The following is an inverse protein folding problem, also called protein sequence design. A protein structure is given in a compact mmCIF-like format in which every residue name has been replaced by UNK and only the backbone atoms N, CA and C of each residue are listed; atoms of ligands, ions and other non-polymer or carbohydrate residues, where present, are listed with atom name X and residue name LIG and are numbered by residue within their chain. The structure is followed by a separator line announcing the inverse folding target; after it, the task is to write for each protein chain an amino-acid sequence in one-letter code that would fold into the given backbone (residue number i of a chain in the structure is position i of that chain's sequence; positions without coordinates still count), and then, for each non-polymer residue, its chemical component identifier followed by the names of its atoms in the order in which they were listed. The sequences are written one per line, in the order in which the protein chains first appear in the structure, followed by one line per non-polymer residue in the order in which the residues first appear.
data_IF_881581902226
#
_entry.id   IF_881581902226
#
_cell.length_a   1.000
_cell.length_b   1.000
_cell.length_c   1.000
_cell.angle_alpha   90.00
_cell.angle_beta   90.00
_cell.angle_gamma   90.00
#
_symmetry.space_group_name_H-M   'P 1'
#
loop_
_entity.id
_entity.type
_entity.pdbx_description
1 polymer ?
#
# COMPACT_ATOMS: atom_id res chain seq x y z
N UNK A 1 -16.71 -2.40 22.23
CA UNK A 1 -15.61 -1.82 21.01
C UNK A 1 -14.33 -2.16 21.25
N UNK A 2 -13.92 -1.60 22.30
CA UNK A 2 -12.12 -1.62 22.87
C UNK A 2 -12.37 -3.08 22.83
N UNK A 3 -12.83 -3.75 23.39
CA UNK A 3 -12.49 -5.50 23.71
C UNK A 3 -12.41 -6.05 21.94
N UNK A 4 -13.82 -5.85 21.40
CA UNK A 4 -13.46 -6.77 20.49
C UNK A 4 -12.96 -6.13 19.34
N UNK A 5 -12.35 -4.84 18.94
CA UNK A 5 -11.11 -4.63 18.66
C UNK A 5 -9.66 -5.20 18.84
N UNK A 6 -9.35 -5.53 20.26
CA UNK A 6 -8.60 -6.32 21.00
C UNK A 6 -8.20 -7.79 20.56
N UNK A 7 -9.62 -8.38 20.60
CA UNK A 7 -9.12 -9.64 20.02
C UNK A 7 -9.15 -9.99 18.52
N UNK A 8 -9.79 -9.30 17.45
CA UNK A 8 -9.48 -8.75 16.48
C UNK A 8 -8.06 -8.86 15.91
N UNK A 9 -7.75 -7.48 16.22
CA UNK A 9 -6.46 -7.08 15.92
C UNK A 9 -5.54 -8.40 16.32
N UNK A 10 -5.63 -9.24 17.41
CA UNK A 10 -4.47 -10.68 17.89
C UNK A 10 -4.34 -11.06 16.76
N UNK A 11 -5.65 -11.76 16.85
CA UNK A 11 -6.08 -13.06 15.16
C UNK A 11 -5.60 -12.26 13.99
N UNK A 12 -5.65 -11.02 13.65
CA UNK A 12 -5.27 -10.46 12.10
C UNK A 12 -3.65 -10.31 12.74
N UNK A 13 -3.13 -10.19 13.17
CA UNK A 13 -1.76 -9.71 13.73
C UNK A 13 -1.05 -11.16 13.41
N UNK A 14 -1.49 -12.25 14.59
CA UNK A 14 -1.22 -13.58 14.56
C UNK A 14 -1.31 -14.06 12.79
N UNK A 15 -2.15 -14.14 11.80
CA UNK A 15 -2.10 -14.24 10.51
C UNK A 15 -1.35 -13.44 9.35
N UNK A 16 -0.78 -12.51 9.75
CA UNK A 16 -0.20 -11.37 8.94
C UNK A 16 1.55 -11.26 9.27
N UNK A 17 1.80 -11.60 10.54
CA UNK A 17 3.03 -11.17 11.41
C UNK A 17 4.08 -11.92 10.08
N UNK A 18 4.17 -13.21 10.44
CA UNK A 18 4.74 -14.11 9.49
C UNK A 18 5.44 -13.65 8.11
N UNK A 19 4.34 -13.37 7.48
CA UNK A 19 4.14 -12.99 6.11
C UNK A 19 4.65 -10.89 6.14
N UNK A 20 4.38 -10.00 7.42
CA UNK A 20 5.39 -9.01 7.17
C UNK A 20 6.58 -8.80 7.79
N UNK A 21 6.74 -9.47 8.28
CA UNK A 21 8.38 -10.02 9.03
C UNK A 21 9.31 -10.25 7.41
N UNK A 22 8.32 -11.79 7.24
CA UNK A 22 9.49 -11.86 5.34
C UNK A 22 9.69 -10.75 4.77
N UNK A 23 8.60 -10.31 4.29
CA UNK A 23 8.65 -9.64 3.30
C UNK A 23 9.21 -8.23 3.73
N UNK A 24 8.62 -7.50 4.66
CA UNK A 24 9.72 -6.31 5.14
C UNK A 24 11.15 -6.30 5.44
N UNK A 25 11.66 -7.70 5.49
CA UNK A 25 13.13 -8.14 6.39
C UNK A 25 13.76 -8.46 4.64
N UNK A 26 12.76 -9.05 3.46
CA UNK A 26 13.45 -9.13 2.02
C UNK A 26 13.67 -7.73 1.61
N UNK A 27 12.96 -6.76 2.00
CA UNK A 27 12.94 -5.34 1.22
C UNK A 27 13.96 -4.57 1.92
N UNK A 28 14.15 -4.98 3.43
CA UNK A 28 15.36 -4.03 3.60
C UNK A 28 16.86 -4.67 3.41
N UNK A 29 16.48 -5.85 3.03
CA UNK A 29 17.91 -6.65 2.76
C UNK A 29 18.40 -6.04 1.03
N UNK A 30 17.21 -6.16 0.48
CA UNK A 30 17.26 -5.14 -1.11
C UNK A 30 18.14 -3.74 -1.07
N UNK A 31 17.29 -3.49 -0.02
CA UNK A 31 17.44 -1.45 0.12
C UNK A 31 19.37 -1.73 0.05
N UNK A 32 19.79 -2.35 1.78
CA UNK A 32 20.63 -2.49 2.15
C UNK A 32 21.74 -2.81 0.83
N UNK A 33 21.22 -3.72 0.53
CA UNK A 33 22.17 -4.65 -0.82
C UNK A 33 22.50 -2.86 -1.90
N UNK A 34 21.41 -2.53 -2.29
CA UNK A 34 21.51 -1.40 -3.29
C UNK A 34 22.21 -0.29 -2.41
N UNK A 35 22.06 0.25 -1.69
CA UNK A 35 23.22 1.54 -0.80
C UNK A 35 24.41 0.92 -0.32
N UNK A 36 24.64 -0.35 -0.68
CA UNK A 36 25.99 -1.03 -0.32
C UNK A 36 26.96 -0.83 -1.95
N UNK A 37 26.07 -1.37 -2.66
CA UNK A 37 26.22 -1.32 -4.40
C UNK A 37 26.70 0.19 -4.51
N UNK A 38 25.51 1.14 -4.75
CA UNK A 38 26.16 2.66 -4.92
C UNK A 38 26.56 3.61 -4.11
N UNK A 39 27.40 2.78 -3.00
CA UNK A 39 27.76 4.16 -1.49
C UNK A 39 28.25 4.95 -1.90
N UNK A 40 29.25 4.55 -3.13
CA UNK A 40 30.50 5.95 -3.47
C UNK A 40 29.79 6.40 -4.91
N UNK A 41 28.80 6.28 -5.25
CA UNK A 41 27.94 7.33 -6.27
C UNK A 41 27.35 8.61 -5.67
N UNK A 42 28.27 9.78 -6.02
CA UNK A 42 27.54 10.99 -5.16
C UNK A 42 26.41 11.62 -6.11
N UNK A 43 25.81 10.66 -6.88
CA UNK A 43 23.99 11.00 -8.28
C UNK A 43 23.46 10.33 -7.34
N UNK A 44 23.78 8.71 -6.82
CA UNK A 44 22.96 7.69 -6.41
C UNK A 44 22.07 8.10 -4.78
N UNK A 45 20.51 8.57 -4.95
CA UNK A 45 20.00 8.07 -3.61
C UNK A 45 18.40 7.25 -4.17
N UNK A 46 18.90 6.35 -3.32
CA UNK A 46 18.30 5.06 -2.69
C UNK A 46 16.82 5.18 -3.34
N UNK A 47 16.27 6.20 -2.07
CA UNK A 47 14.74 6.69 -2.92
C UNK A 47 14.61 7.15 -3.91
N UNK A 48 15.38 8.05 -3.93
CA UNK A 48 14.77 8.49 -5.85
C UNK A 48 14.99 7.80 -6.69
N UNK A 49 16.11 6.38 -6.83
CA UNK A 49 15.99 5.39 -7.75
C UNK A 49 14.65 4.52 -7.59
N UNK A 50 13.82 4.25 -6.52
CA UNK A 50 12.93 3.50 -6.04
C UNK A 50 11.87 4.33 -7.05
N UNK A 51 11.41 5.38 -6.42
CA UNK A 51 10.15 6.30 -6.41
C UNK A 51 10.49 7.20 -7.81
N UNK A 52 11.72 7.52 -8.94
CA UNK A 52 11.89 7.90 -10.11
C UNK A 52 10.53 8.07 -11.14
N UNK A 53 10.43 6.87 -10.72
CA UNK A 53 8.73 6.24 -11.84
C UNK A 53 9.22 6.24 -13.62
N UNK A 54 8.49 6.31 -14.02
CA UNK A 54 8.52 6.42 -15.72
C UNK A 54 8.07 7.92 -15.80
N UNK A 55 9.03 8.64 -16.96
CA UNK A 55 8.68 9.97 -17.42
C UNK A 55 7.83 10.43 -17.79
N UNK A 56 6.91 11.20 -18.20
CA UNK A 56 6.11 11.75 -19.32
C UNK A 56 6.15 11.14 -20.72
N UNK A 57 7.75 11.90 -20.63
CA UNK A 57 8.17 11.92 -22.44
C UNK A 57 9.11 10.55 -22.83
N UNK A 58 8.85 9.89 -22.05
CA UNK A 58 9.53 8.15 -22.22
C UNK A 58 8.03 7.74 -22.92
N UNK A 59 7.07 7.89 -22.40
CA UNK A 59 5.64 6.89 -22.61
C UNK A 59 4.90 8.21 -23.69
N UNK A 60 5.41 9.15 -24.15
CA UNK A 60 4.82 9.98 -25.49
C UNK A 60 5.79 9.32 -26.46
N UNK A 61 6.86 8.99 -26.08
CA UNK A 61 8.07 8.69 -27.32
C UNK A 61 7.96 7.01 -27.56
N UNK A 62 6.95 6.46 -26.83
CA UNK A 62 6.89 5.02 -26.75
C UNK A 62 7.57 4.22 -25.98
N UNK A 63 8.66 4.92 -25.60
CA UNK A 63 9.77 3.86 -24.53
C UNK A 63 9.71 3.69 -23.05
N UNK A 64 8.30 3.58 -22.75
CA UNK A 64 8.26 3.67 -21.61
C UNK A 64 9.64 2.28 -20.71
N UNK A 65 9.63 2.72 -19.35
CA UNK A 65 10.41 1.70 -19.01
C UNK A 65 9.26 1.29 -18.01
N UNK A 66 9.69 -0.18 -17.52
CA UNK A 66 8.90 -0.86 -16.61
C UNK A 66 9.60 -0.41 -14.63
N UNK A 67 9.17 1.09 -13.94
CA UNK A 67 9.54 0.90 -12.56
C UNK A 67 9.28 -0.24 -11.57
N UNK A 68 10.08 -1.26 -11.67
CA UNK A 68 10.02 -2.64 -11.12
C UNK A 68 10.14 -2.24 -9.61
N UNK A 69 11.30 -1.31 -9.08
CA UNK A 69 11.21 -1.05 -7.86
C UNK A 69 9.97 -0.61 -6.72
N UNK A 70 9.50 1.01 -7.70
CA UNK A 70 8.17 1.33 -7.61
C UNK A 70 7.08 0.37 -7.17
N UNK A 71 6.90 -0.41 -8.21
CA UNK A 71 6.20 -1.62 -8.54
C UNK A 71 6.32 -2.64 -7.17
N UNK A 72 7.23 -2.92 -6.86
CA UNK A 72 7.68 -3.92 -5.95
C UNK A 72 7.20 -3.38 -4.52
N UNK A 73 7.36 -2.29 -4.05
CA UNK A 73 7.23 -1.13 -3.25
C UNK A 73 5.46 -1.39 -2.79
N UNK A 74 4.87 -0.79 -3.68
CA UNK A 74 3.26 -1.17 -3.64
C UNK A 74 2.56 -2.21 -3.71
N UNK A 75 3.25 -3.56 -4.16
CA UNK A 75 3.17 -5.27 -3.76
C UNK A 75 3.04 -5.81 -2.85
N UNK A 76 3.98 -5.01 -2.07
CA UNK A 76 4.65 -6.16 -0.51
C UNK A 76 3.43 -5.80 0.38
N UNK A 77 2.77 -4.82 0.80
CA UNK A 77 1.50 -4.73 1.77
C UNK A 77 0.45 -5.64 0.64
N UNK A 78 0.34 -5.43 -0.19
CA UNK A 78 -0.71 -6.66 -0.49
C UNK A 78 -0.44 -8.35 -0.36
N UNK A 79 0.59 -8.45 -0.23
CA UNK A 79 1.32 -9.92 -0.23
C UNK A 79 1.18 -10.23 1.13
N UNK A 80 1.52 -9.41 2.26
CA UNK A 80 1.38 -9.15 3.21
C UNK A 80 0.13 -9.56 4.08
N UNK A 81 -0.60 -8.70 3.42
CA UNK A 81 -2.37 -8.84 3.38
C UNK A 81 -3.34 -10.26 3.25
N UNK A 82 -2.61 -10.58 1.62
CA UNK A 82 -4.04 -11.55 1.19
C UNK A 82 -5.27 -11.57 1.53
N UNK A 83 -5.42 -12.87 1.72
CA UNK A 83 -7.14 -13.07 2.13
C UNK A 83 -7.05 -13.18 3.48
N UNK A 84 -6.30 -13.04 4.46
CA UNK A 84 -6.56 -12.51 5.96
C UNK A 84 -7.98 -11.84 6.41
N UNK A 85 -8.64 -11.11 5.95
CA UNK A 85 -9.38 -10.46 6.44
C UNK A 85 -10.50 -11.37 5.96
N UNK A 86 -10.79 -12.18 4.76
CA UNK A 86 -11.50 -13.21 4.54
C UNK A 86 -11.14 -14.60 4.97
N UNK A 87 -10.52 -14.84 5.47
CA UNK A 87 -10.13 -15.95 6.47
C UNK A 87 -11.21 -15.70 8.02
N UNK A 88 -10.41 -14.38 8.15
CA UNK A 88 -10.87 -14.21 9.64
C UNK A 88 -12.25 -13.57 9.36
N UNK A 89 -12.77 -13.59 8.63
CA UNK A 89 -14.18 -13.30 8.30
C UNK A 89 -15.31 -15.26 8.56
N UNK A 90 -14.67 -15.79 7.62
CA UNK A 90 -15.30 -17.01 7.22
C UNK A 90 -14.87 -17.70 8.57
N UNK A 91 -14.13 -17.85 9.76
CA UNK A 91 -13.93 -18.86 10.71
C UNK A 91 -14.62 -17.71 12.12
N UNK A 92 -14.83 -16.62 11.87
CA UNK A 92 -15.82 -15.72 13.08
C UNK A 92 -17.02 -15.27 13.01
N UNK A 93 -17.37 -15.39 11.54
CA UNK A 93 -18.72 -14.61 11.06
C UNK A 93 -19.82 -15.41 12.56
N UNK A 94 -19.73 -16.73 12.65
CA UNK A 94 -21.00 -17.30 13.51
C UNK A 94 -20.54 -17.04 14.89
N UNK A 95 -19.71 -16.80 15.26
CA UNK A 95 -18.99 -16.00 16.59
C UNK A 95 -19.27 -14.63 16.89
N UNK A 96 -19.02 -14.18 15.59
CA UNK A 96 -19.70 -12.66 15.43
C UNK A 96 -21.27 -12.70 15.94
N UNK A 97 -22.07 -13.18 14.91
CA UNK A 97 -23.74 -13.29 14.82
C UNK A 97 -24.08 -13.78 16.94
N UNK A 98 -23.41 -14.32 16.96
CA UNK A 98 -23.43 -15.35 18.09
C UNK A 98 -23.60 -14.10 19.42
N UNK A 99 -22.15 -13.40 19.02
CA UNK A 99 -22.43 -12.42 20.15
C UNK A 99 -22.74 -11.07 19.91
N UNK A 100 -23.75 -10.78 19.00
CA UNK A 100 -24.54 -9.93 18.69
C UNK A 100 -23.71 -8.84 17.95
N UNK A 101 -22.51 -8.62 17.34
CA UNK A 101 -21.74 -7.81 16.41
C UNK A 101 -22.23 -7.70 15.86
N UNK A 102 -22.55 -6.19 15.00
CA UNK A 102 -22.49 -5.60 14.09
C UNK A 102 -21.55 -6.02 12.13
N UNK A 103 -22.19 -6.68 11.26
CA UNK A 103 -21.22 -6.22 10.25
C UNK A 103 -20.54 -5.18 9.85
N UNK A 104 -21.35 -4.21 10.08
CA UNK A 104 -20.86 -2.99 10.12
C UNK A 104 -19.90 -2.59 11.24
N UNK A 105 -19.50 -3.08 12.36
CA UNK A 105 -18.68 -2.93 12.98
C UNK A 105 -17.41 -4.05 12.77
N UNK A 106 -16.93 -4.81 12.52
CA UNK A 106 -16.38 -5.62 11.66
C UNK A 106 -15.47 -5.14 10.37
N UNK A 107 -16.28 -4.57 9.11
CA UNK A 107 -15.52 -3.20 8.27
C UNK A 107 -15.16 -2.49 8.66
N UNK A 108 -15.73 -1.30 9.62
CA UNK A 108 -15.06 -0.62 10.22
C UNK A 108 -13.63 -1.15 10.93
N UNK A 109 -13.64 -2.10 11.39
CA UNK A 109 -12.36 -2.77 12.40
C UNK A 109 -11.53 -3.01 11.57
N UNK A 110 -11.77 -3.83 10.42
CA UNK A 110 -10.67 -3.99 9.03
C UNK A 110 -10.16 -3.13 8.39
N UNK A 111 -10.71 -2.27 8.29
CA UNK A 111 -9.92 -0.99 7.54
C UNK A 111 -9.02 -0.22 8.51
N UNK A 112 -9.41 -0.15 9.85
CA UNK A 112 -8.63 0.58 10.90
C UNK A 112 -7.55 -0.67 11.10
N UNK A 113 -7.77 -1.86 10.86
CA UNK A 113 -6.19 -2.42 10.94
C UNK A 113 -5.69 -2.70 9.53
N UNK A 114 -6.10 -2.50 8.45
CA UNK A 114 -5.72 -2.48 6.71
C UNK A 114 -4.58 -0.98 6.87
N UNK A 115 -5.35 0.25 7.79
CA UNK A 115 -4.26 1.26 7.70
C UNK A 115 -3.39 1.12 8.60
N UNK A 116 -3.43 0.89 9.92
CA UNK A 116 -2.32 0.40 11.08
C UNK A 116 -0.96 -0.31 10.07
N UNK A 117 -1.12 -1.21 9.30
CA UNK A 117 -0.52 -2.36 8.39
C UNK A 117 0.26 -1.43 7.43
N UNK A 118 -0.13 -0.99 6.82
CA UNK A 118 -0.06 0.09 5.81
C UNK A 118 1.25 1.23 6.16
N UNK A 119 0.43 1.65 7.39
CA UNK A 119 1.22 2.61 8.24
C UNK A 119 2.69 1.98 8.80
N UNK A 120 2.50 0.71 9.26
CA UNK A 120 3.50 0.34 10.10
C UNK A 120 4.59 -0.25 8.85
N UNK A 121 4.45 -0.92 7.94
CA UNK A 121 5.04 -0.99 6.54
C UNK A 121 5.62 0.38 6.25
N UNK A 122 5.07 1.38 6.13
CA UNK A 122 5.64 2.90 5.57
C UNK A 122 6.65 3.36 6.37
N UNK A 123 6.65 3.33 7.97
CA UNK A 123 7.43 3.72 8.90
C UNK A 123 8.46 3.35 8.86
N UNK A 124 8.84 1.68 8.82
CA UNK A 124 9.83 0.31 8.62
C UNK A 124 10.76 1.27 7.42
N UNK A 125 10.04 1.57 6.34
CA UNK A 125 10.75 1.58 4.86
C UNK A 125 11.14 2.93 5.18
N UNK A 126 10.82 3.85 5.55
CA UNK A 126 10.82 5.56 6.06
C UNK A 126 12.22 5.40 6.87
N UNK A 127 11.87 4.67 7.64
CA UNK A 127 13.16 4.00 8.57
C UNK A 127 14.57 4.18 8.07
N UNK A 128 14.40 2.63 7.45
CA UNK A 128 15.57 2.29 6.02
C UNK A 128 15.62 3.32 5.03
N UNK A 129 15.39 4.21 4.65
CA UNK A 129 15.73 4.91 3.78
C UNK A 129 16.50 6.14 4.68
N UNK A 130 15.77 6.14 5.90
CA UNK A 130 17.04 7.33 6.16
C UNK A 130 18.25 6.94 6.47
N UNK A 131 18.26 5.38 7.45
CA UNK A 131 19.65 5.02 7.46
C UNK A 131 20.35 4.71 6.05
N UNK A 132 19.88 4.54 5.39
CA UNK A 132 21.03 4.29 4.29
C UNK A 132 20.93 5.82 3.37
N UNK A 133 20.60 6.94 3.54
CA UNK A 133 20.74 8.13 3.20
C UNK A 133 22.13 8.66 5.04
N UNK A 134 22.00 8.58 5.37
CA UNK A 134 23.17 9.05 6.65
C UNK A 134 24.53 8.26 6.13
N UNK A 135 23.74 6.75 5.61
CA UNK A 135 25.45 5.63 5.11
C UNK A 135 26.13 6.15 4.11
N UNK A 136 24.88 6.70 3.29
CA UNK A 136 25.52 7.53 1.81
C UNK A 136 26.00 8.64 1.76
N UNK A 137 25.83 9.49 3.17
CA UNK A 137 26.25 10.98 3.72
C UNK A 137 25.43 11.82 2.47
N UNK A 138 23.93 11.11 2.19
CA UNK A 138 23.18 12.57 1.28
C UNK A 138 22.11 12.94 2.09
N UNK A 139 21.63 13.90 1.95
CA UNK A 139 20.78 14.87 2.50
C UNK A 139 19.43 14.54 1.98
N UNK A 140 18.62 13.68 2.82
CA UNK A 140 16.99 13.97 1.81
C UNK A 140 16.52 15.60 2.14
N UNK A 141 16.37 15.95 0.50
CA UNK A 141 15.31 17.02 0.84
C UNK A 141 14.14 17.23 1.86
N UNK A 142 13.94 18.34 2.32
CA UNK A 142 12.57 18.63 2.92
C UNK A 142 11.33 18.24 2.12
N UNK A 143 11.52 18.89 0.63
CA UNK A 143 10.77 18.83 -0.56
C UNK A 143 9.90 17.36 -0.55
N UNK A 144 10.76 16.34 -0.25
CA UNK A 144 10.32 14.74 -0.44
C UNK A 144 9.25 14.84 0.68
N UNK A 145 9.11 15.73 1.25
CA UNK A 145 7.94 15.27 2.76
C UNK A 145 6.66 15.29 1.70
N UNK A 146 6.30 15.84 1.02
CA UNK A 146 4.77 15.45 0.49
C UNK A 146 5.04 14.51 -0.33
N UNK A 147 5.35 14.46 -0.82
CA UNK A 147 5.65 12.67 -1.64
C UNK A 147 5.88 11.17 -0.69
N UNK A 148 6.34 11.44 0.66
CA UNK A 148 6.15 10.73 1.42
C UNK A 148 4.31 10.79 2.22
N UNK A 149 3.72 11.82 2.31
CA UNK A 149 2.43 11.56 2.09
C UNK A 149 1.15 11.03 1.56
N UNK A 150 1.84 11.25 0.03
CA UNK A 150 1.40 10.47 -0.94
C UNK A 150 1.33 9.11 -1.22
N UNK A 151 2.91 9.01 -0.42
CA UNK A 151 3.14 6.97 -0.36
C UNK A 151 2.26 6.74 0.26
N UNK A 152 2.07 7.40 1.55
CA UNK A 152 1.11 6.41 2.36
C UNK A 152 -0.60 6.85 1.97
N UNK A 153 -0.77 7.51 1.44
CA UNK A 153 -2.19 7.55 1.21
C UNK A 153 -2.42 6.59 -0.55
N UNK A 154 -1.46 6.58 -0.89
CA UNK A 154 -1.48 5.91 -2.13
C UNK A 154 -1.06 4.17 -1.97
N UNK A 155 -0.77 3.92 -0.68
CA UNK A 155 -0.55 2.53 -0.19
C UNK A 155 -1.61 2.21 0.45
N UNK A 156 -2.61 3.30 1.05
CA UNK A 156 -4.23 2.75 1.79
C UNK A 156 -4.96 2.39 0.55
N UNK A 157 -5.18 3.51 -0.45
CA UNK A 157 -5.79 3.32 -1.59
C UNK A 157 -5.26 1.62 -2.24
N UNK A 158 -4.16 1.38 -2.59
CA UNK A 158 -3.83 -0.37 -3.00
C UNK A 158 -4.18 -1.07 -1.58
N UNK A 159 -4.12 -1.22 -1.05
CA UNK A 159 -4.68 -2.18 -0.04
C UNK A 159 -6.63 -2.24 0.00
N UNK A 160 -6.81 -0.56 -0.16
CA UNK A 160 -8.46 -0.41 -0.37
C UNK A 160 -8.89 -1.63 -1.64
N UNK A 161 -8.30 -0.87 -2.69
CA UNK A 161 -8.76 -1.85 -3.85
C UNK A 161 -8.69 -3.22 -3.93
N UNK A 162 -7.37 -3.48 -3.49
CA UNK A 162 -7.36 -5.02 -3.30
C UNK A 162 -7.86 -5.75 -2.31
N UNK A 163 -8.71 -5.30 -1.30
CA UNK A 163 -9.40 -6.28 -0.47
C UNK A 163 -11.04 -5.77 -1.08
N UNK A 164 -11.44 -4.58 -1.63
CA UNK A 164 -12.67 -4.62 -2.33
C UNK A 164 -12.81 -5.85 -3.44
N UNK A 165 -11.75 -6.00 -4.12
CA UNK A 165 -12.29 -6.80 -4.77
C UNK A 165 -11.98 -8.16 -4.48
N UNK A 166 -11.22 -8.80 -3.40
CA UNK A 166 -11.09 -9.83 -2.74
C UNK A 166 -12.28 -10.72 -1.89
N UNK A 167 -13.54 -9.52 -1.88
CA UNK A 167 -14.87 -9.86 -1.38
C UNK A 167 -15.60 -10.62 -2.59
N UNK A 168 -15.61 -10.47 -3.62
CA UNK A 168 -15.73 -11.24 -4.17
C UNK A 168 -15.42 -12.55 -4.71
N UNK A 169 -14.30 -12.70 -5.43
CA UNK A 169 -13.14 -13.65 -4.97
C UNK A 169 -11.94 -13.21 -4.92
N UNK A 170 -10.96 -13.55 -4.32
CA UNK A 170 -9.66 -13.50 -3.80
C UNK A 170 -8.25 -13.26 -5.07
N UNK A 171 -8.48 -13.88 -6.25
CA UNK A 171 -7.85 -13.91 -7.45
C UNK A 171 -8.19 -12.51 -8.16
N UNK A 172 -9.49 -12.09 -8.37
CA UNK A 172 -9.64 -10.73 -8.55
C UNK A 172 -9.10 -9.87 -8.18
N UNK A 173 -8.88 -9.60 -6.39
CA UNK A 173 -7.90 -8.41 -6.12
C UNK A 173 -6.52 -8.80 -6.82
N UNK A 174 -5.76 -9.68 -7.08
CA UNK A 174 -4.62 -9.73 -7.43
C UNK A 174 -4.10 -9.43 -9.09
N UNK A 175 -5.43 -9.59 -9.80
CA UNK A 175 -5.53 -9.39 -10.96
C UNK A 175 -6.12 -7.76 -11.09
N UNK A 176 -6.86 -7.16 -10.39
CA UNK A 176 -7.04 -5.56 -10.67
C UNK A 176 -5.89 -4.89 -9.73
N UNK A 177 -5.10 -5.30 -8.55
CA UNK A 177 -4.16 -4.22 -8.38
C UNK A 177 -3.11 -4.30 -9.31
N UNK A 178 -2.78 -5.66 -9.76
CA UNK A 178 -1.45 -5.44 -10.49
C UNK A 178 -1.96 -4.96 -11.99
N UNK A 179 -3.05 -4.68 -12.89
CA UNK A 179 -3.46 -4.18 -13.61
C UNK A 179 -3.05 -3.37 -13.58
N UNK A 180 -3.98 -2.47 -12.15
CA UNK A 180 -3.58 -0.91 -11.69
C UNK A 180 -2.33 -0.38 -11.39
N UNK A 181 -1.74 -1.14 -10.99
CA UNK A 181 0.09 -0.54 -11.23
C UNK A 181 0.62 -0.70 -12.61
N UNK A 182 0.65 -1.20 -13.18
CA UNK A 182 1.01 -1.92 -14.61
C UNK A 182 0.58 -0.67 -15.03
N UNK A 183 -0.94 -0.39 -15.78
CA UNK A 183 -1.49 0.58 -16.07
C UNK A 183 -0.89 2.36 -15.80
N UNK A 184 -0.67 1.70 -14.71
CA UNK A 184 -0.02 3.47 -14.32
C UNK A 184 0.93 3.83 -14.47
N UNK A 185 2.18 2.88 -15.15
CA UNK A 185 3.11 3.06 -15.96
C UNK A 185 3.23 3.49 -16.73
N UNK A 186 2.52 2.91 -17.53
CA UNK A 186 2.33 3.00 -19.18
C UNK A 186 0.99 4.29 -19.57
N UNK A 187 0.30 4.38 -18.44
CA UNK A 187 -0.50 5.29 -19.08
C UNK A 187 -0.59 6.75 -18.06
N UNK A 188 -0.59 7.97 -18.52
CA UNK A 188 -0.46 9.24 -18.06
C UNK A 188 -2.34 9.27 -17.74
N UNK A 189 -2.92 8.87 -16.66
CA UNK A 189 -4.18 9.13 -16.86
C UNK A 189 -4.56 10.32 -15.80
N UNK A 190 -5.31 11.20 -16.08
CA UNK A 190 -5.42 12.24 -15.04
C UNK A 190 -6.14 12.09 -13.63
N UNK A 191 -5.63 12.81 -12.72
CA UNK A 191 -6.16 12.34 -11.84
C UNK A 191 -5.95 11.31 -10.90
N UNK A 192 -5.09 10.25 -11.69
CA UNK A 192 -4.38 8.69 -10.75
C UNK A 192 -3.67 9.01 -9.86
N UNK A 193 -3.74 8.88 -8.93
CA UNK A 193 -3.43 9.19 -7.40
C UNK A 193 -1.74 8.65 -7.36
N UNK A 194 -1.57 7.47 -8.11
CA UNK A 194 -0.21 6.69 -7.91
C UNK A 194 0.77 7.71 -8.72
N UNK A 195 0.15 8.97 -9.55
CA UNK A 195 1.27 9.71 -10.33
C UNK A 195 1.82 10.04 -9.61
N UNK A 196 1.42 10.81 -8.69
CA UNK A 196 1.86 11.80 -7.64
C UNK A 196 3.35 10.81 -6.59
N UNK A 197 3.55 9.72 -6.71
CA UNK A 197 4.29 9.08 -6.19
C UNK A 197 5.76 8.20 -6.92
N UNK A 198 5.63 9.01 -8.30
CA UNK A 198 6.79 8.74 -9.27
C UNK A 198 7.10 10.45 -9.49
N UNK A 199 7.99 10.92 -8.77
CA UNK A 199 9.12 11.93 -8.96
C UNK A 199 8.96 12.72 -10.53
N UNK A 200 9.22 11.91 -11.53
CA UNK A 200 9.08 12.63 -12.24
C UNK A 200 7.86 13.10 -13.01
N UNK A 201 6.97 12.42 -12.30
CA UNK A 201 5.44 12.65 -13.09
C UNK A 201 4.49 13.59 -11.96
N UNK A 202 5.68 14.60 -10.83
CA UNK A 202 5.03 15.33 -9.41
C UNK A 202 4.97 16.63 -10.50
N UNK A 203 3.42 17.24 -11.35
CA UNK A 203 3.43 18.22 -11.41
C UNK A 203 2.35 18.91 -10.58
N UNK A 204 1.63 18.69 -9.72
CA UNK A 204 0.43 19.16 -8.84
C UNK A 204 0.04 18.27 -7.78
N UNK A 205 0.07 18.51 -6.43
CA UNK A 205 -0.14 17.95 -5.59
C UNK A 205 -1.20 17.76 -5.20
N UNK A 206 -2.02 16.57 -5.66
CA UNK A 206 -3.38 16.52 -5.49
C UNK A 206 -3.90 15.67 -4.09
N UNK A 207 -3.76 15.92 -2.90
CA UNK A 207 -3.55 15.36 -1.57
C UNK A 207 -4.93 15.29 -1.60
N UNK A 208 -5.80 16.39 -1.73
CA UNK A 208 -7.37 16.27 -1.46
C UNK A 208 -8.28 15.38 -2.52
N UNK A 209 -7.78 15.25 -3.80
CA UNK A 209 -8.34 13.96 -4.57
C UNK A 209 -8.03 12.94 -3.71
N UNK A 210 -6.93 12.30 -3.46
CA UNK A 210 -6.86 11.38 -2.76
C UNK A 210 -7.45 10.57 -1.69
N UNK A 211 -7.67 12.27 -1.17
CA UNK A 211 -8.83 11.70 0.64
C UNK A 211 -9.84 11.74 0.36
N UNK A 212 -10.72 12.45 -1.37
CA UNK A 212 -11.48 11.71 -1.60
C UNK A 212 -11.48 10.65 -2.08
N UNK A 213 -11.08 9.88 -2.65
CA UNK A 213 -10.56 8.43 -3.50
C UNK A 213 -10.88 7.26 -2.30
N UNK A 214 -9.72 7.64 -1.01
CA UNK A 214 -9.91 7.25 -0.22
C UNK A 214 -11.40 6.82 0.39
N UNK A 215 -11.75 8.16 0.85
CA UNK A 215 -13.35 8.16 1.61
C UNK A 215 -14.34 7.14 0.86
N UNK A 216 -14.57 7.96 -0.75
CA UNK A 216 -15.22 6.87 -1.37
C UNK A 216 -15.43 5.53 -1.44
N UNK A 217 -13.95 4.93 -1.46
CA UNK A 217 -13.49 3.37 -1.25
C UNK A 217 -13.98 2.91 -0.29
N UNK A 218 -13.43 3.45 0.99
CA UNK A 218 -14.00 3.37 2.63
C UNK A 218 -16.23 3.29 2.18
N UNK A 219 -16.46 3.80 1.68
CA UNK A 219 -18.04 4.22 1.58
C UNK A 219 -18.33 2.54 1.10
N UNK A 220 -17.80 2.50 -0.15
CA UNK A 220 -18.08 1.24 -1.19
C UNK A 220 -17.41 0.17 -0.28
N UNK A 221 -16.79 -0.12 0.17
CA UNK A 221 -16.26 -1.09 1.06
C UNK A 221 -17.27 -1.63 1.89
N UNK A 222 -17.82 -0.48 2.67
CA UNK A 222 -18.83 -0.63 3.87
C UNK A 222 -20.23 -1.00 3.10
N UNK A 223 -20.34 -0.27 2.30
CA UNK A 223 -21.76 -1.18 1.43
C UNK A 223 -21.33 -2.26 0.82
N UNK A 224 -20.23 -2.47 0.40
CA UNK A 224 -20.75 -3.81 -0.50
C UNK A 224 -20.54 -4.97 1.06
N UNK A 225 -19.75 -4.58 1.87
CA UNK A 225 -19.72 -5.82 3.25
C UNK A 225 -21.24 -6.14 3.66
N UNK A 226 -22.01 -4.71 3.76
CA UNK A 226 -23.36 -4.79 4.55
C UNK A 226 -24.30 -5.59 3.66
N UNK A 227 -23.77 -5.81 2.72
CA UNK A 227 -24.66 -6.21 1.23
C UNK A 227 -24.59 -8.14 0.84
N UNK A 228 -23.48 -8.33 1.58
CA UNK A 228 -22.88 -9.87 1.86
C UNK A 228 -23.57 -11.04 3.13
N UNK A 229 -24.49 -9.94 3.69
CA UNK A 229 -25.13 -10.60 4.64
C UNK A 229 -26.62 -10.73 4.20
N UNK A 230 -27.08 -10.90 2.78
CA UNK A 230 -28.01 -11.13 2.56
C UNK A 230 -28.27 -11.97 1.44
N UNK A 231 -27.07 -12.91 0.84
CA UNK A 231 -26.66 -14.23 0.13
C UNK A 231 -26.13 -15.16 1.01
#
# INVERSE_FOLDING_TARGET
MIRFLKIQSLFYFDYIYKRFSLFVLLFLLIELFLTIQFKDNPNFILFEYIFEGVSKEEIVTHHPHLAIYWLIYFLIPIFIQLDSLHQIWNQRIMILKARGYSVSRFARINVVLMVITALGYYLLTMISFWIAAICSHHIISLKHNIIFLNILLNLIICILIYQLFCLFKSYFGHIALLAYLVITNYLIIPYNPLNNTMLVRIENNQIVSELFIITALIIIYHYCYQRRDFI
#
